data_IF_399084340499
#
_entry.id   IF_399084340499
#
_cell.length_a   1.000
_cell.length_b   1.000
_cell.length_c   1.000
_cell.angle_alpha   90.00
_cell.angle_beta   90.00
_cell.angle_gamma   90.00
#
_symmetry.space_group_name_H-M   'P 1'
#
loop_
_entity.id
_entity.type
_entity.pdbx_description
1 polymer ?
#
# COMPACT_ATOMS: atom_id res chain seq x y z
N UNK A 1 -31.28 -4.52 4.61
CA UNK A 1 -29.16 -4.62 4.15
C UNK A 1 -28.78 -5.84 5.15
N UNK A 2 -29.35 -6.84 4.68
CA UNK A 2 -28.13 -7.98 4.74
C UNK A 2 -26.76 -8.03 4.70
N UNK A 3 -26.80 -7.70 6.18
CA UNK A 3 -24.90 -8.04 6.27
C UNK A 3 -24.31 -8.97 6.02
N UNK A 4 -23.83 -9.35 4.88
CA UNK A 4 -22.73 -10.39 4.98
C UNK A 4 -22.59 -10.82 6.16
N UNK A 5 -22.72 -12.34 6.98
CA UNK A 5 -22.55 -13.02 8.48
C UNK A 5 -20.71 -12.83 8.30
N UNK A 6 -20.31 -11.85 9.25
CA UNK A 6 -19.02 -11.53 9.70
C UNK A 6 -18.22 -12.79 9.88
N UNK A 7 -18.43 -14.14 9.92
CA UNK A 7 -17.95 -15.48 9.33
C UNK A 7 -16.89 -15.26 8.36
N UNK A 8 -18.21 -14.28 6.96
CA UNK A 8 -17.84 -15.18 5.31
C UNK A 8 -16.71 -13.71 5.10
N UNK A 9 -16.50 -13.05 6.00
CA UNK A 9 -15.15 -12.22 5.67
C UNK A 9 -13.70 -12.28 6.85
N UNK A 10 -13.12 -12.77 5.73
CA UNK A 10 -11.69 -12.43 5.71
C UNK A 10 -11.19 -10.86 5.83
N UNK A 11 -10.92 -9.88 6.79
CA UNK A 11 -10.47 -8.72 7.41
C UNK A 11 -8.59 -8.43 6.74
N UNK A 12 -8.60 -9.23 7.59
CA UNK A 12 -6.69 -9.54 6.74
C UNK A 12 -6.10 -10.93 6.47
N UNK A 13 -5.91 -10.94 5.10
CA UNK A 13 -5.74 -12.35 4.62
C UNK A 13 -4.38 -13.14 5.27
N UNK A 14 -3.40 -12.20 5.94
CA UNK A 14 -2.39 -12.54 6.39
C UNK A 14 -2.12 -13.38 7.97
N UNK A 15 -3.50 -13.16 8.60
CA UNK A 15 -3.70 -13.93 9.93
C UNK A 15 -3.51 -15.15 9.72
N UNK A 16 -2.94 -16.34 10.66
CA UNK A 16 -3.06 -17.34 10.44
C UNK A 16 -3.99 -18.19 10.04
N UNK A 17 -3.86 -19.41 9.19
CA UNK A 17 -4.99 -20.09 8.70
C UNK A 17 -6.14 -19.71 8.02
N UNK A 18 -6.15 -18.13 7.94
CA UNK A 18 -7.63 -16.92 7.58
C UNK A 18 -7.33 -17.66 6.14
N UNK A 19 -7.11 -17.89 4.93
CA UNK A 19 -7.25 -18.73 4.13
C UNK A 19 -7.47 -19.82 4.29
N UNK A 20 -7.33 -20.64 5.21
CA UNK A 20 -7.52 -22.02 5.14
C UNK A 20 -8.93 -22.49 5.13
N UNK A 21 -9.38 -21.64 6.64
CA UNK A 21 -10.86 -21.62 6.73
C UNK A 21 -11.81 -21.19 5.15
N UNK A 22 -11.28 -20.81 4.24
CA UNK A 22 -12.37 -20.74 3.10
C UNK A 22 -12.45 -22.40 2.46
N UNK A 23 -13.59 -22.88 2.45
CA UNK A 23 -13.67 -24.06 1.60
C UNK A 23 -12.82 -24.37 0.20
N UNK A 24 -12.87 -25.66 -0.61
CA UNK A 24 -12.25 -25.45 -1.64
C UNK A 24 -13.70 -25.38 -2.69
N UNK A 25 -13.53 -25.00 -3.37
CA UNK A 25 -14.53 -24.63 -4.96
C UNK A 25 -15.29 -23.38 -4.33
N UNK A 26 -15.15 -22.77 -3.46
CA UNK A 26 -16.00 -21.45 -3.14
C UNK A 26 -15.54 -20.54 -3.73
N UNK A 27 -16.71 -19.61 -4.74
CA UNK A 27 -16.59 -18.35 -4.98
C UNK A 27 -16.19 -17.05 -3.78
N UNK A 28 -15.17 -16.44 -4.73
CA UNK A 28 -14.74 -15.55 -3.23
C UNK A 28 -14.70 -13.86 -4.23
N UNK A 29 -15.28 -13.23 -3.35
CA UNK A 29 -14.75 -11.45 -3.84
C UNK A 29 -13.83 -11.06 -3.22
N UNK A 30 -12.41 -10.75 -3.69
CA UNK A 30 -11.54 -9.58 -3.52
C UNK A 30 -11.79 -8.32 -3.23
N UNK A 31 -11.66 -7.61 -2.51
CA UNK A 31 -11.90 -6.20 -2.76
C UNK A 31 -10.33 -5.37 -2.65
N UNK A 32 -10.14 -4.90 -3.71
CA UNK A 32 -8.60 -4.80 -3.70
C UNK A 32 -8.24 -5.61 -4.87
N UNK A 33 -7.23 -4.74 -5.79
CA UNK A 33 -6.70 -5.19 -7.12
C UNK A 33 -5.13 -5.24 -6.99
N UNK A 34 -4.41 -4.95 -6.04
CA UNK A 34 -3.19 -4.78 -5.52
C UNK A 34 -2.44 -6.08 -5.43
N UNK A 35 -1.12 -6.10 -4.85
CA UNK A 35 -0.13 -7.43 -4.96
C UNK A 35 -0.84 -8.24 -3.80
N UNK A 36 -1.76 -8.14 -2.37
CA UNK A 36 -2.33 -8.24 -1.55
C UNK A 36 -3.45 -9.54 -2.48
N UNK A 37 -3.92 -8.98 -3.17
CA UNK A 37 -5.10 -9.35 -4.00
C UNK A 37 -4.38 -10.68 -5.02
N UNK A 38 -3.26 -10.62 -5.43
CA UNK A 38 -2.77 -11.41 -6.27
C UNK A 38 -2.13 -12.43 -5.60
N UNK A 39 -1.32 -12.58 -4.25
CA UNK A 39 -1.05 -13.33 -3.52
C UNK A 39 -2.53 -14.15 -2.80
N UNK A 40 -3.60 -13.55 -2.46
CA UNK A 40 -4.44 -14.46 -2.39
C UNK A 40 -5.29 -15.20 -3.25
N UNK A 41 -5.10 -14.57 -4.61
CA UNK A 41 -5.87 -15.46 -5.42
C UNK A 41 -5.53 -16.20 -6.10
N UNK A 42 -4.00 -16.70 -6.23
CA UNK A 42 -3.56 -17.57 -6.70
C UNK A 42 -2.99 -18.74 -5.47
N UNK A 43 -2.83 -18.15 -4.44
CA UNK A 43 -3.49 -19.23 -3.23
C UNK A 43 -5.24 -20.06 -3.21
N UNK A 44 -6.48 -19.31 -3.36
CA UNK A 44 -7.09 -19.24 -3.33
C UNK A 44 -7.66 -20.19 -5.25
N UNK A 45 -7.03 -20.10 -5.94
CA UNK A 45 -7.41 -21.04 -7.30
C UNK A 45 -6.59 -21.83 -7.10
N UNK A 46 -5.54 -22.41 -6.14
CA UNK A 46 -4.91 -23.89 -5.93
C UNK A 46 -5.86 -24.36 -4.79
N UNK A 47 -6.73 -23.85 -4.38
CA UNK A 47 -7.72 -24.50 -3.76
C UNK A 47 -9.11 -25.05 -4.67
N UNK A 48 -9.17 -24.85 -6.07
CA UNK A 48 -10.02 -24.44 -6.66
C UNK A 48 -11.09 -23.68 -6.46
N UNK A 49 -11.13 -22.97 -6.03
CA UNK A 49 -11.79 -21.77 -5.61
C UNK A 49 -11.90 -20.55 -6.71
N UNK A 50 -12.78 -20.05 -7.34
CA UNK A 50 -13.52 -18.76 -8.22
C UNK A 50 -13.47 -17.80 -7.49
N UNK A 51 -12.31 -16.95 -8.40
CA UNK A 51 -12.03 -15.37 -7.70
C UNK A 51 -12.80 -14.12 -8.10
N UNK A 52 -13.16 -13.59 -7.73
CA UNK A 52 -13.74 -12.28 -8.85
C UNK A 52 -13.07 -10.76 -7.69
N UNK A 53 -12.11 -10.04 -8.36
CA UNK A 53 -11.55 -9.02 -7.56
C UNK A 53 -12.35 -7.56 -8.28
N UNK A 54 -12.53 -7.42 -6.96
CA UNK A 54 -12.89 -5.19 -7.86
C UNK A 54 -12.52 -4.08 -6.79
N UNK A 55 -12.09 -3.02 -7.68
CA UNK A 55 -11.75 -1.91 -7.16
C UNK A 55 -12.38 -0.76 -7.98
N UNK A 56 -12.35 0.31 -7.67
CA UNK A 56 -12.84 1.31 -7.81
C UNK A 56 -12.34 1.71 -9.53
N UNK A 57 -11.03 1.11 -9.83
CA UNK A 57 -10.40 1.28 -11.08
C UNK A 57 -9.95 0.36 -11.91
N UNK A 58 -10.19 -1.33 -11.28
CA UNK A 58 -9.58 -2.43 -11.85
C UNK A 58 -8.38 -2.88 -12.08
N UNK A 59 -7.32 -1.44 -11.49
CA UNK A 59 -5.70 -1.43 -12.10
C UNK A 59 -5.46 -2.24 -11.42
N UNK A 60 -4.31 -3.57 -12.03
CA UNK A 60 -3.26 -4.85 -11.67
C UNK A 60 -2.00 -3.88 -11.19
N UNK A 61 -1.37 -4.56 -10.45
CA UNK A 61 0.25 -4.07 -10.20
C UNK A 61 0.94 -4.46 -11.88
N UNK A 62 1.37 -3.64 -12.03
CA UNK A 62 2.96 -3.27 -13.53
C UNK A 62 3.39 -4.81 -13.00
N UNK A 63 3.63 -5.37 -14.42
CA UNK A 63 4.99 -6.48 -14.37
C UNK A 63 6.03 -5.81 -13.83
N UNK A 64 7.30 -6.86 -13.30
CA UNK A 64 8.58 -5.77 -12.85
C UNK A 64 9.09 -6.60 -14.58
N UNK A 65 10.01 -5.55 -15.14
CA UNK A 65 11.37 -6.05 -15.86
C UNK A 65 12.24 -4.92 -15.51
N UNK A 66 13.38 -5.22 -16.48
CA UNK A 66 14.62 -4.08 -15.92
C UNK A 66 14.38 -2.90 -16.83
N UNK A 67 14.88 -1.57 -16.43
CA UNK A 67 14.89 -0.58 -17.23
C UNK A 67 16.23 0.29 -17.27
N UNK A 68 16.80 -0.15 -18.93
CA UNK A 68 18.31 -0.26 -19.25
C UNK A 68 19.11 1.46 -18.82
N UNK A 69 18.23 2.29 -18.71
CA UNK A 69 18.30 4.10 -18.47
C UNK A 69 18.08 4.99 -17.75
N UNK A 70 18.11 5.90 -16.66
CA UNK A 70 17.27 6.79 -15.87
C UNK A 70 17.17 7.70 -16.88
N UNK A 71 16.38 8.32 -16.73
CA UNK A 71 16.01 10.07 -17.08
C UNK A 71 16.34 10.95 -16.42
N UNK A 72 16.81 11.92 -17.12
CA UNK A 72 16.97 12.97 -16.08
C UNK A 72 16.06 13.18 -15.43
N UNK A 73 16.02 14.03 -13.68
CA UNK A 73 15.15 14.78 -13.31
C UNK A 73 15.04 16.47 -13.33
N UNK A 74 13.82 16.26 -13.28
CA UNK A 74 13.46 18.31 -12.76
C UNK A 74 14.47 18.33 -11.59
N UNK A 75 14.59 19.74 -11.54
CA UNK A 75 15.12 20.25 -10.16
C UNK A 75 14.35 20.03 -9.18
N UNK A 76 13.25 19.90 -9.09
CA UNK A 76 12.27 20.05 -8.07
C UNK A 76 10.45 19.60 -8.82
N UNK A 77 9.80 19.54 -8.13
CA UNK A 77 8.36 19.29 -9.02
C UNK A 77 7.77 20.02 -7.57
N UNK A 78 6.78 21.08 -8.14
CA UNK A 78 6.07 21.95 -7.06
C UNK A 78 4.42 21.72 -6.74
N UNK A 79 4.22 20.15 -7.12
CA UNK A 79 2.98 19.59 -7.26
C UNK A 79 2.86 18.04 -7.77
N UNK A 80 1.66 17.29 -7.05
CA UNK A 80 1.99 16.00 -7.81
C UNK A 80 1.22 16.43 -9.04
N UNK A 81 0.78 16.99 -9.81
CA UNK A 81 0.62 17.17 -11.05
C UNK A 81 1.83 17.16 -11.82
N UNK A 82 2.62 17.96 -11.88
CA UNK A 82 4.14 18.45 -12.19
C UNK A 82 4.57 16.88 -12.24
N UNK A 83 5.00 15.77 -11.45
CA UNK A 83 5.03 14.46 -11.30
C UNK A 83 4.67 13.79 -12.09
N UNK A 84 3.30 13.58 -12.46
CA UNK A 84 2.45 12.99 -12.89
C UNK A 84 2.09 13.45 -15.16
N UNK A 85 2.79 14.55 -14.67
CA UNK A 85 3.16 15.33 -16.13
C UNK A 85 4.52 14.63 -16.68
N UNK A 86 5.20 15.11 -15.96
CA UNK A 86 6.68 14.87 -16.10
C UNK A 86 6.98 12.53 -16.09
N UNK A 87 6.07 12.07 -15.67
CA UNK A 87 5.72 10.79 -15.93
C UNK A 87 5.19 10.17 -16.98
N UNK A 88 4.55 11.25 -16.95
CA UNK A 88 3.56 10.82 -18.86
C UNK A 88 4.38 10.96 -20.22
N UNK A 89 5.57 12.27 -19.79
CA UNK A 89 6.00 11.92 -21.06
C UNK A 89 7.30 11.40 -21.27
N UNK A 90 7.58 10.52 -20.10
CA UNK A 90 8.86 9.61 -20.30
C UNK A 90 8.56 8.73 -21.10
N UNK A 91 9.30 8.26 -22.27
CA UNK A 91 9.03 7.53 -23.54
C UNK A 91 9.74 5.74 -22.42
N UNK A 92 10.13 5.55 -21.36
CA UNK A 92 10.21 4.30 -20.67
C UNK A 92 9.38 4.69 -19.11
N UNK A 93 8.55 4.26 -18.77
CA UNK A 93 7.48 4.65 -17.63
C UNK A 93 8.57 4.01 -16.40
N UNK A 94 9.08 2.59 -16.59
CA UNK A 94 9.85 1.91 -15.70
C UNK A 94 11.21 2.84 -15.06
N UNK A 95 11.57 3.10 -16.28
CA UNK A 95 13.22 4.06 -15.73
C UNK A 95 12.61 5.46 -15.21
N UNK A 96 11.78 6.02 -15.88
CA UNK A 96 11.20 7.37 -14.47
C UNK A 96 10.90 7.02 -13.29
N UNK A 97 10.10 6.22 -13.33
CA UNK A 97 9.86 5.78 -11.37
C UNK A 97 11.22 5.08 -10.79
N UNK A 98 12.06 4.46 -11.91
CA UNK A 98 13.46 4.26 -11.01
C UNK A 98 14.15 5.64 -10.64
N UNK A 99 14.15 6.71 -11.66
CA UNK A 99 14.69 7.76 -11.36
C UNK A 99 14.06 8.36 -9.94
N UNK A 100 12.97 8.63 -10.07
CA UNK A 100 12.06 9.05 -9.05
C UNK A 100 12.21 8.28 -7.50
N UNK A 101 12.36 7.71 -7.24
CA UNK A 101 12.74 6.67 -6.12
C UNK A 101 13.86 7.18 -4.93
N UNK A 102 14.83 6.92 -5.39
CA UNK A 102 15.35 7.68 -4.47
C UNK A 102 15.29 9.33 -4.40
N UNK A 103 14.69 10.19 -4.85
CA UNK A 103 14.00 11.60 -4.34
C UNK A 103 12.24 11.65 -3.85
N UNK A 104 12.28 10.02 -3.42
CA UNK A 104 10.53 10.06 -3.66
C UNK A 104 10.52 11.09 -1.77
N UNK A 105 10.71 11.00 -1.03
CA UNK A 105 11.04 11.50 0.20
C UNK A 105 11.53 12.86 0.03
N UNK A 106 12.06 13.14 -0.66
CA UNK A 106 12.39 15.06 -0.92
C UNK A 106 11.21 15.81 -1.88
N UNK A 107 11.17 14.66 -2.64
CA UNK A 107 9.42 15.54 -3.59
C UNK A 107 8.06 14.82 -2.62
N UNK A 108 7.63 14.31 -1.95
CA UNK A 108 6.80 14.35 -0.93
C UNK A 108 6.36 15.29 0.12
N UNK A 109 8.04 15.58 0.30
CA UNK A 109 8.53 16.49 2.00
C UNK A 109 8.22 18.23 1.01
N UNK A 110 8.28 18.47 -0.34
CA UNK A 110 7.89 19.77 -0.59
C UNK A 110 6.57 19.97 -1.12
N UNK A 111 5.64 19.11 -1.07
CA UNK A 111 4.18 19.24 -1.27
C UNK A 111 3.42 19.88 0.39
N UNK A 112 3.08 20.58 -0.24
CA UNK A 112 2.27 21.25 1.16
C UNK A 112 0.74 20.12 0.95
N UNK A 113 0.01 20.75 2.50
CA UNK A 113 -0.92 19.44 3.00
C UNK A 113 -1.89 19.19 1.69
N UNK A 114 -2.40 20.41 1.08
CA UNK A 114 -3.48 20.18 0.05
C UNK A 114 -2.68 19.15 -1.32
N UNK A 115 -1.43 19.66 -1.58
CA UNK A 115 -0.66 18.79 -2.26
C UNK A 115 -0.78 16.90 -2.07
N UNK A 116 -0.58 16.83 -1.25
CA UNK A 116 -0.28 15.54 0.06
C UNK A 116 -1.73 14.67 -0.37
N UNK A 117 -2.96 15.83 0.11
CA UNK A 117 -3.88 14.93 -0.37
C UNK A 117 -4.41 15.29 -1.82
N UNK A 118 -4.24 15.67 -2.48
CA UNK A 118 -4.28 15.76 -3.80
C UNK A 118 -3.96 14.45 -4.79
N UNK A 119 -2.61 13.97 -4.18
CA UNK A 119 -2.12 12.83 -4.73
C UNK A 119 -2.55 11.54 -3.93
N UNK A 120 -2.95 11.47 -2.60
CA UNK A 120 -3.55 10.63 -2.01
C UNK A 120 -5.18 10.12 -2.36
N UNK A 121 -5.46 11.24 -2.86
CA UNK A 121 -7.06 11.25 -3.61
C UNK A 121 -7.00 10.80 -4.92
N UNK A 122 -6.29 11.18 -5.93
CA UNK A 122 -5.96 10.83 -7.38
C UNK A 122 -4.87 10.62 -7.86
N UNK A 123 -3.62 10.17 -7.32
CA UNK A 123 -2.43 9.92 -8.21
C UNK A 123 -2.20 8.48 -7.20
N UNK A 124 -2.17 7.79 -6.09
CA UNK A 124 -1.68 7.02 -5.25
C UNK A 124 -1.48 5.63 -5.76
N UNK A 125 -3.16 5.38 -6.61
CA UNK A 125 -3.62 4.11 -7.70
C UNK A 125 -2.33 3.86 -8.33
N UNK A 126 -2.22 5.01 -9.27
CA UNK A 126 -1.81 5.02 -10.43
C UNK A 126 -0.74 4.53 -9.98
N UNK A 127 0.53 5.67 -8.87
CA UNK A 127 1.59 5.01 -8.33
C UNK A 127 1.94 3.95 -7.50
N UNK A 128 0.99 3.50 -6.84
CA UNK A 128 0.82 1.88 -6.64
C UNK A 128 1.12 1.18 -7.42
N UNK A 129 0.56 1.07 -8.54
CA UNK A 129 -0.01 -0.20 -9.72
C UNK A 129 1.35 -0.29 -10.37
N UNK A 130 2.34 1.05 -10.67
CA UNK A 130 3.49 1.34 -11.51
C UNK A 130 4.59 0.78 -10.38
N UNK A 131 4.64 1.24 -9.21
CA UNK A 131 5.66 1.45 -8.22
C UNK A 131 5.85 -0.10 -7.93
N UNK A 132 4.90 -1.00 -6.94
CA UNK A 132 4.33 -2.41 -6.17
C UNK A 132 4.30 -3.43 -7.60
N UNK A 133 5.39 -3.68 -8.05
CA UNK A 133 5.22 -4.93 -9.19
C UNK A 133 4.98 -6.09 -9.10
N UNK A 134 4.59 -6.91 -9.77
CA UNK A 134 4.37 -8.11 -9.88
C UNK A 134 6.00 -8.97 -10.46
N UNK A 135 6.55 -10.04 -9.80
CA UNK A 135 7.37 -10.46 -10.59
C UNK A 135 6.67 -11.54 -11.70
N UNK A 136 7.66 -11.60 -12.83
CA UNK A 136 7.19 -11.76 -14.09
C UNK A 136 6.59 -12.81 -13.86
N UNK A 137 6.60 -14.32 -13.27
CA UNK A 137 6.24 -15.44 -12.89
C UNK A 137 4.82 -15.39 -12.58
N UNK A 138 4.62 -14.48 -11.40
CA UNK A 138 3.61 -14.21 -10.52
C UNK A 138 2.27 -13.68 -11.49
N UNK A 139 2.75 -12.98 -12.37
CA UNK A 139 1.89 -12.52 -13.22
C UNK A 139 1.29 -13.32 -14.81
N UNK A 140 2.28 -13.96 -15.00
CA UNK A 140 2.02 -15.10 -16.06
C UNK A 140 1.15 -16.18 -15.40
N UNK A 141 1.29 -16.36 -14.05
CA UNK A 141 0.22 -17.29 -13.36
C UNK A 141 -0.99 -16.53 -13.23
N UNK A 142 -1.01 -15.49 -13.14
CA UNK A 142 -2.58 -14.50 -12.59
C UNK A 142 -3.28 -14.55 -14.31
N UNK A 143 -2.63 -14.13 -15.07
CA UNK A 143 -3.31 -14.13 -16.69
C UNK A 143 -3.29 -15.05 -16.88
N UNK A 144 -2.81 -16.15 -16.74
CA UNK A 144 -3.69 -17.44 -17.22
C UNK A 144 -4.48 -18.30 -16.54
N UNK A 145 -4.81 -17.81 -15.06
CA UNK A 145 -6.14 -17.38 -14.23
C UNK A 145 -7.22 -16.61 -14.64
N UNK A 146 -6.72 -15.65 -15.23
CA UNK A 146 -7.72 -14.72 -15.86
C UNK A 146 -8.42 -15.32 -17.09
N UNK A 147 -7.30 -16.07 -18.30
CA UNK A 147 -7.64 -16.59 -19.46
C UNK A 147 -8.56 -17.77 -18.81
N UNK A 148 -8.33 -18.60 -18.29
CA UNK A 148 -9.28 -19.51 -17.92
C UNK A 148 -10.98 -19.45 -17.42
N UNK A 149 -10.76 -18.21 -17.03
CA UNK A 149 -11.99 -17.49 -15.93
C UNK A 149 -11.87 -18.10 -14.49
N UNK A 150 -11.46 -18.76 -14.01
CA UNK A 150 -10.92 -18.85 -12.12
C UNK A 150 -10.68 -17.88 -11.80
N UNK A 151 -10.29 -16.77 -12.67
CA UNK A 151 -9.91 -15.08 -11.62
C UNK A 151 -10.81 -14.36 -13.03
N UNK A 152 -11.33 -13.02 -12.18
CA UNK A 152 -12.05 -12.02 -13.08
C UNK A 152 -12.10 -10.85 -12.05
N UNK A 153 -11.39 -10.07 -13.16
CA UNK A 153 -11.19 -8.35 -12.50
C UNK A 153 -12.55 -7.25 -12.94
N UNK A 154 -12.99 -6.96 -11.88
CA UNK A 154 -14.31 -5.92 -12.42
C UNK A 154 -13.86 -4.79 -11.48
N UNK A 155 -14.02 -3.41 -12.51
CA UNK A 155 -14.47 -2.42 -11.95
C UNK A 155 -15.36 -1.87 -11.66
N UNK A 156 -15.48 -1.63 -9.67
CA UNK A 156 -16.68 -1.16 -9.25
C UNK A 156 -16.82 -0.70 -8.05
N UNK A 157 -17.53 -0.34 -7.27
CA UNK A 157 -18.48 -0.21 -5.79
C UNK A 157 -18.07 -2.14 -5.29
N UNK A 158 -17.56 -2.31 -4.55
CA UNK A 158 -17.54 -3.20 -3.81
C UNK A 158 -18.58 -3.66 -2.89
N UNK A 159 -19.13 -2.34 -2.42
CA UNK A 159 -20.48 -2.53 -1.68
C UNK A 159 -21.51 -3.34 -2.51
N UNK A 160 -21.94 -2.67 -3.75
CA UNK A 160 -22.80 -3.27 -4.70
C UNK A 160 -22.55 -4.93 -5.17
N UNK A 161 -21.39 -5.29 -5.20
CA UNK A 161 -20.61 -6.59 -5.41
C UNK A 161 -21.04 -7.74 -4.36
N UNK A 162 -20.78 -7.22 -2.67
CA UNK A 162 -21.03 -7.98 -2.02
C UNK A 162 -21.80 -7.76 -1.36
N UNK A 163 -23.58 -6.85 -1.85
CA UNK A 163 -24.82 -7.02 -1.89
C UNK A 163 -25.18 -8.12 -2.91
N UNK A 164 -25.04 -8.27 -3.83
CA UNK A 164 -25.16 -9.20 -4.78
C UNK A 164 -25.30 -10.79 -4.56
N UNK A 165 -25.02 -11.36 -3.05
CA UNK A 165 -24.96 -12.60 -2.55
C UNK A 165 -24.86 -13.44 -3.75
N UNK A 166 -23.88 -13.32 -4.69
CA UNK A 166 -22.98 -14.11 -5.74
C UNK A 166 -21.62 -14.59 -5.19
N UNK A 167 -21.09 -14.77 -3.86
CA UNK A 167 -20.16 -14.74 -3.02
C UNK A 167 -20.29 -15.84 -1.60
N UNK A 168 -19.35 -16.58 -1.96
CA UNK A 168 -19.72 -17.43 -0.33
C UNK A 168 -18.73 -16.72 0.11
N UNK A 169 -17.43 -15.81 0.33
CA UNK A 169 -15.96 -15.73 1.06
C UNK A 169 -16.07 -13.91 0.23
N UNK A 170 -16.12 -13.43 0.74
CA UNK A 170 -15.18 -11.85 1.06
C UNK A 170 -13.63 -11.61 1.55
N UNK A 171 -12.87 -11.13 0.62
CA UNK A 171 -11.47 -11.01 1.32
C UNK A 171 -10.82 -9.76 1.08
N UNK A 172 -10.51 -8.76 2.53
CA UNK A 172 -10.39 -7.71 2.03
C UNK A 172 -8.52 -7.51 1.45
N UNK A 173 -8.26 -7.38 0.46
CA UNK A 173 -7.02 -6.80 -0.39
C UNK A 173 -6.77 -5.66 -0.44
N UNK A 174 -7.40 -4.61 0.49
CA UNK A 174 -7.14 -2.99 0.61
C UNK A 174 -5.85 -2.52 0.92
N UNK A 175 -4.83 -3.34 1.40
CA UNK A 175 -4.25 -3.14 2.11
C UNK A 175 -3.97 -2.60 3.25
N UNK A 176 -2.60 -2.23 3.82
CA UNK A 176 -2.75 -2.21 5.40
C UNK A 176 -3.54 -1.07 6.13
N UNK A 177 -4.25 -1.04 7.51
CA UNK A 177 -4.96 -0.57 7.74
C UNK A 177 -4.60 0.55 8.93
N UNK A 178 -3.77 1.46 8.46
CA UNK A 178 -2.86 2.35 9.07
C UNK A 178 -3.88 2.91 10.98
N UNK A 179 -4.89 2.81 10.76
CA UNK A 179 -6.05 3.64 11.86
C UNK A 179 -6.26 1.95 12.95
N UNK A 180 -5.81 0.98 12.63
CA UNK A 180 -6.23 -0.19 13.28
C UNK A 180 -5.07 -0.26 13.76
N UNK A 181 -3.62 -0.03 13.40
CA UNK A 181 -2.25 0.13 13.97
C UNK A 181 -2.04 0.30 14.99
N UNK A 182 -2.62 1.99 14.59
CA UNK A 182 -2.77 2.67 16.08
C UNK A 182 -3.57 2.59 17.18
N UNK A 183 -4.50 1.68 16.68
CA UNK A 183 -5.98 1.16 17.92
C UNK A 183 -5.10 0.07 18.78
N UNK A 184 -4.14 -0.17 18.36
CA UNK A 184 -3.52 -1.56 19.22
C UNK A 184 -2.27 -0.94 20.33
N UNK A 185 -1.83 -1.82 20.93
CA UNK A 185 -0.66 -1.53 21.70
C UNK A 185 0.70 -2.11 21.45
N UNK A 186 1.86 -1.30 20.78
CA UNK A 186 2.17 -0.64 21.91
C UNK A 186 1.40 1.13 21.43
N UNK A 187 1.24 1.02 20.63
CA UNK A 187 1.07 2.67 19.40
C UNK A 187 -0.30 3.12 20.37
N UNK A 188 -1.04 2.44 20.63
CA UNK A 188 -2.43 3.28 21.78
C UNK A 188 -2.42 3.50 22.99
N UNK A 189 -1.49 3.01 23.42
CA UNK A 189 -0.50 3.31 24.88
C UNK A 189 0.41 4.41 24.66
N UNK A 190 0.83 4.84 23.95
CA UNK A 190 1.66 5.76 23.48
C UNK A 190 1.07 6.63 23.16
N UNK A 191 0.03 6.81 22.36
CA UNK A 191 -0.89 7.56 22.14
C UNK A 191 -1.54 8.52 23.48
N UNK A 192 -2.47 7.52 24.04
CA UNK A 192 -2.95 8.02 25.28
C UNK A 192 -1.95 8.26 26.16
N UNK A 193 -0.94 8.28 26.51
CA UNK A 193 0.11 9.06 27.05
C UNK A 193 0.58 10.14 26.61
N UNK A 194 0.37 10.00 25.50
CA UNK A 194 0.99 11.74 24.80
C UNK A 194 1.87 11.60 24.34
N UNK A 195 3.12 10.54 24.39
CA UNK A 195 4.57 10.51 23.82
C UNK A 195 4.41 10.01 22.36
N UNK A 196 2.81 10.05 21.67
CA UNK A 196 3.09 9.92 19.79
C UNK A 196 1.84 10.66 19.66
N UNK A 197 1.71 10.92 18.63
CA UNK A 197 0.58 11.59 18.03
C UNK A 197 -0.07 10.04 16.66
N UNK A 198 -0.69 10.35 15.64
CA UNK A 198 -1.19 9.79 14.74
C UNK A 198 -0.22 10.78 14.03
N UNK A 199 0.21 10.24 12.90
CA UNK A 199 1.06 10.61 11.26
C UNK A 199 0.16 11.66 10.78
N UNK A 200 0.77 12.04 9.75
CA UNK A 200 -0.24 13.12 8.47
C UNK A 200 -1.08 12.15 7.77
N UNK A 201 -2.41 12.66 7.39
CA UNK A 201 -3.17 12.18 6.68
C UNK A 201 -3.72 10.31 7.62
N UNK A 202 -3.83 10.50 8.63
CA UNK A 202 -3.94 9.24 9.71
C UNK A 202 -2.93 8.42 9.16
N UNK A 203 -2.11 8.59 8.30
CA UNK A 203 -1.20 6.82 8.08
C UNK A 203 0.10 7.28 8.90
N UNK A 204 0.17 6.06 10.10
CA UNK A 204 0.77 5.71 11.15
C UNK A 204 0.77 6.59 11.85
N UNK A 205 2.24 7.04 12.51
CA UNK A 205 2.80 7.86 13.52
C UNK A 205 3.56 9.17 13.03
N UNK A 206 3.34 10.18 13.62
CA UNK A 206 4.08 11.56 13.49
C UNK A 206 5.90 11.46 13.63
N UNK A 207 6.37 11.71 12.87
CA UNK A 207 7.95 11.78 13.42
C UNK A 207 8.69 12.42 12.50
N UNK A 208 9.74 13.08 13.13
CA UNK A 208 10.91 14.12 12.74
C UNK A 208 11.31 13.12 11.50
N UNK A 209 11.13 13.97 9.99
CA UNK A 209 11.32 13.25 9.21
C UNK A 209 12.63 13.14 9.06
N UNK A 210 13.47 13.45 9.71
CA UNK A 210 15.39 13.36 9.69
C UNK A 210 15.39 11.98 10.54
N UNK A 211 15.53 12.52 11.31
CA UNK A 211 15.63 11.30 12.73
C UNK A 211 15.13 9.77 12.63
N UNK A 212 13.66 10.08 12.77
CA UNK A 212 12.61 9.42 13.27
C UNK A 212 11.75 9.12 14.40
N UNK A 213 12.55 10.13 15.49
CA UNK A 213 12.01 10.56 16.78
C UNK A 213 10.41 10.83 16.19
N UNK A 214 9.87 9.82 17.23
CA UNK A 214 8.30 10.09 17.68
C UNK A 214 8.09 11.88 17.95
N UNK A 215 7.05 12.41 17.72
CA UNK A 215 6.49 13.75 18.06
C UNK A 215 4.97 13.22 19.29
N UNK A 216 5.77 13.69 20.14
CA UNK A 216 4.50 13.71 21.19
C UNK A 216 2.84 14.26 21.03
N UNK A 217 2.10 14.26 21.52
CA UNK A 217 0.65 14.99 21.19
C UNK A 217 0.78 16.89 21.02
N UNK A 218 2.22 17.50 21.73
CA UNK A 218 2.27 18.95 21.24
C UNK A 218 3.39 19.54 20.06
N UNK A 219 4.12 18.22 19.51
CA UNK A 219 4.37 18.06 18.32
C UNK A 219 6.37 18.30 19.00
N UNK A 220 6.37 17.96 20.08
CA UNK A 220 7.79 18.16 20.38
C UNK A 220 8.53 16.85 20.38
N UNK A 221 9.90 16.26 20.14
CA UNK A 221 9.77 15.35 20.06
C UNK A 221 10.08 14.03 21.11
N UNK A 222 9.72 13.04 20.93
CA UNK A 222 9.56 12.26 22.32
C UNK A 222 10.85 11.66 22.78
N UNK A 223 11.28 11.86 23.66
CA UNK A 223 12.44 11.06 24.54
C UNK A 223 13.09 9.64 23.94
N UNK A 224 13.75 9.64 23.12
CA UNK A 224 14.42 8.06 22.92
C UNK A 224 13.32 7.01 22.45
N UNK A 225 12.17 7.11 21.63
CA UNK A 225 11.36 6.75 20.69
C UNK A 225 11.55 7.18 19.35
N UNK A 226 12.05 6.14 18.47
CA UNK A 226 11.65 6.02 17.43
C UNK A 226 10.79 5.45 16.38
N UNK A 227 11.09 5.31 15.34
CA UNK A 227 9.96 4.78 14.54
C UNK A 227 10.75 4.36 13.00
N UNK A 228 10.92 3.42 12.12
CA UNK A 228 11.37 3.18 10.84
C UNK A 228 9.67 2.62 10.37
N UNK A 229 10.50 2.18 8.95
CA UNK A 229 9.62 1.55 8.20
C UNK A 229 7.86 2.37 7.44
N UNK A 230 7.54 1.41 7.81
CA UNK A 230 5.58 2.05 7.83
C UNK A 230 4.72 2.71 8.23
N UNK A 231 5.29 2.90 9.75
CA UNK A 231 4.57 3.35 10.49
C UNK A 231 5.12 5.33 10.60
N UNK A 232 6.02 5.43 9.48
CA UNK A 232 6.59 6.55 9.09
C UNK A 232 5.62 6.80 7.86
N UNK A 233 4.59 6.77 6.94
CA UNK A 233 4.34 6.53 5.47
C UNK A 233 3.69 7.96 5.55
N UNK A 234 3.13 8.50 6.78
CA UNK A 234 2.18 9.63 6.87
C UNK A 234 3.79 10.80 5.80
N UNK A 235 4.69 11.00 6.96
CA UNK A 235 5.95 11.52 6.82
C UNK A 235 6.56 11.74 5.71
N UNK A 236 6.93 10.26 5.72
CA UNK A 236 7.79 9.72 4.18
C UNK A 236 7.10 8.84 3.52
N UNK A 237 6.40 9.38 2.29
CA UNK A 237 5.68 8.30 1.62
C UNK A 237 6.38 6.89 1.29
N UNK A 238 7.41 6.95 0.67
CA UNK A 238 7.97 5.58 0.47
C UNK A 238 8.85 4.80 1.64
N UNK A 239 8.29 4.48 2.55
CA UNK A 239 8.89 3.93 3.64
C UNK A 239 8.28 2.53 4.27
N UNK A 240 8.07 1.81 2.86
CA UNK A 240 7.15 0.49 3.48
C UNK A 240 7.94 -0.70 2.48
N UNK A 241 9.08 -0.13 1.67
CA UNK A 241 9.83 -1.34 0.51
C UNK A 241 11.54 -1.77 1.58
N UNK A 242 12.06 -2.22 1.78
CA UNK A 242 13.06 -3.30 2.16
C UNK A 242 13.97 -1.90 2.07
N UNK A 243 14.90 -1.36 0.75
CA UNK A 243 15.68 -0.52 0.92
C UNK A 243 15.34 0.15 0.94
N UNK A 244 14.43 1.13 2.03
CA UNK A 244 14.02 2.46 2.06
C UNK A 244 14.00 2.21 3.68
N UNK A 245 13.65 1.08 4.41
CA UNK A 245 13.69 0.55 5.32
C UNK A 245 15.24 0.37 5.73
N UNK A 246 15.83 -0.36 5.28
CA UNK A 246 17.13 -0.51 5.58
C UNK A 246 17.81 0.60 5.60
N UNK A 247 17.94 1.90 4.54
CA UNK A 247 18.60 3.26 4.51
C UNK A 247 18.35 4.04 5.70
N UNK A 248 16.88 3.66 5.93
CA UNK A 248 15.94 4.17 7.37
C UNK A 248 16.82 3.87 8.84
N UNK A 249 17.21 2.49 8.67
CA UNK A 249 17.31 1.53 10.19
C UNK A 249 19.18 2.22 10.23
N UNK A 250 19.90 2.36 8.85
CA UNK A 250 21.56 2.70 8.76
C UNK A 250 21.56 4.14 9.61
N UNK A 251 20.98 5.08 9.24
CA UNK A 251 20.88 6.36 9.17
C UNK A 251 20.51 6.77 10.96
N UNK A 252 19.46 5.94 11.34
CA UNK A 252 18.81 6.01 13.06
C UNK A 252 20.50 4.95 13.47
N UNK A 253 20.79 4.21 13.56
CA UNK A 253 21.93 3.20 14.35
C UNK A 253 23.10 4.22 14.31
N UNK A 254 23.43 4.95 13.11
CA UNK A 254 24.44 6.05 12.97
C UNK A 254 24.38 7.26 13.88
N UNK A 255 22.82 7.60 14.45
CA UNK A 255 22.42 8.56 15.30
C UNK A 255 22.90 8.34 16.91
N UNK A 256 21.97 6.69 16.94
CA UNK A 256 22.08 6.51 18.06
C UNK A 256 23.47 5.93 18.83
N UNK A 257 24.54 5.84 18.29
CA UNK A 257 26.15 5.43 18.80
C UNK A 257 26.96 6.38 18.93
N UNK A 258 26.21 7.50 19.00
CA UNK A 258 27.05 9.27 19.39
C UNK A 258 26.81 9.70 20.87
#
# INVERSE_FOLDING_TARGET
MNVLDRSRVVRDPWEPDALERIPRGAHVLCIGTGLTFVDVAITLVAKSCRVTATSRHGLLPAIHAPSPSLPGLPTSFTSPLDVMRWLRHQPDWRAAFAALRPETQRIWRSFDDVGQRQFLRHARRYWDAHRHRMAPEVARLLEDHIARGSVRIRRGSAQDLAESHEFDFVVLCTGPDDSAALSRPPLASLITAGQARPGPHGMGVDTDADTGQLLTATGAPASRIYAIGTLRRGTLWESTAIPEIRSEARRLAALLVV
#
